data_IF_934407767571
#
_entry.id   IF_934407767571
#
_cell.length_a   1.000
_cell.length_b   1.000
_cell.length_c   1.000
_cell.angle_alpha   90.00
_cell.angle_beta   90.00
_cell.angle_gamma   90.00
#
_symmetry.space_group_name_H-M   'P 1'
#
loop_
_entity.id
_entity.type
_entity.pdbx_description
1 polymer ?
#
# COMPACT_ATOMS: atom_id res chain seq x y z
N UNK A 1 16.40 -6.35 14.86
CA UNK A 1 14.89 -6.86 14.24
C UNK A 1 15.79 -6.69 12.74
N UNK A 2 15.71 -7.93 12.09
CA UNK A 2 15.84 -8.09 10.52
C UNK A 2 15.29 -7.06 9.78
N UNK A 3 15.98 -6.27 8.93
CA UNK A 3 15.76 -5.27 7.93
C UNK A 3 14.74 -6.35 6.50
N UNK A 4 14.98 -7.48 6.55
CA UNK A 4 14.18 -8.30 5.86
C UNK A 4 12.86 -8.57 6.32
N UNK A 5 13.00 -9.10 7.67
CA UNK A 5 11.19 -9.25 8.35
C UNK A 5 10.82 -7.97 8.40
N UNK A 6 11.32 -6.39 8.75
CA UNK A 6 11.13 -5.17 8.67
C UNK A 6 10.09 -4.98 7.78
N UNK A 7 11.11 -5.25 6.28
CA UNK A 7 10.43 -5.28 4.47
C UNK A 7 9.17 -5.90 4.71
N UNK A 8 8.88 -7.14 4.62
CA UNK A 8 7.88 -7.86 5.08
C UNK A 8 6.69 -7.14 5.86
N UNK A 9 6.47 -6.47 6.70
CA UNK A 9 5.96 -6.16 7.83
C UNK A 9 5.52 -5.13 7.31
N UNK A 10 6.32 -4.29 6.36
CA UNK A 10 5.79 -2.80 5.83
C UNK A 10 4.92 -3.43 4.67
N UNK A 11 5.14 -4.19 4.15
CA UNK A 11 4.62 -4.89 2.98
C UNK A 11 2.76 -5.20 3.06
N UNK A 12 3.41 -6.24 4.14
CA UNK A 12 1.86 -6.24 4.49
C UNK A 12 0.81 -4.99 5.11
N UNK A 13 1.60 -4.82 5.82
CA UNK A 13 0.72 -3.19 6.60
C UNK A 13 -0.18 -2.41 4.85
N UNK A 14 0.87 -2.60 3.69
CA UNK A 14 0.58 -1.94 2.93
C UNK A 14 -0.42 -2.19 1.90
N UNK A 15 -0.76 -3.67 2.19
CA UNK A 15 -1.47 -4.84 1.61
C UNK A 15 -2.97 -4.71 2.31
N UNK A 16 -2.61 -4.54 3.81
CA UNK A 16 -3.82 -4.79 4.69
C UNK A 16 -4.54 -3.46 4.23
N UNK A 17 -4.01 -1.51 4.38
CA UNK A 17 -4.28 -0.75 4.14
C UNK A 17 -5.49 -0.43 2.65
N UNK A 18 -4.42 -1.05 1.76
CA UNK A 18 -5.41 -1.19 0.46
C UNK A 18 -6.47 -2.12 0.20
N UNK A 19 -6.27 -3.31 0.68
CA UNK A 19 -7.73 -4.32 0.87
C UNK A 19 -8.16 -3.52 2.04
N UNK A 20 -8.52 -2.80 3.21
CA UNK A 20 -9.26 -2.13 3.68
C UNK A 20 -9.83 -0.99 2.41
N UNK A 21 -9.04 -0.62 1.58
CA UNK A 21 -9.57 -0.08 0.86
C UNK A 21 -11.33 -0.12 0.31
N UNK A 22 -12.51 0.40 0.63
CA UNK A 22 -13.58 -0.33 -0.01
C UNK A 22 -13.94 0.09 -1.35
N UNK A 23 -12.92 0.64 -1.85
CA UNK A 23 -12.89 1.02 -3.90
C UNK A 23 -12.20 -0.58 -4.14
N UNK A 24 -11.35 -1.49 -3.27
CA UNK A 24 -10.77 -2.78 -3.83
C UNK A 24 -11.64 -4.09 -3.27
N UNK A 25 -12.63 -4.09 -2.60
CA UNK A 25 -13.12 -4.93 -2.33
C UNK A 25 -14.71 -5.36 -2.83
N UNK A 26 -14.66 -4.42 -3.66
CA UNK A 26 -16.10 -4.92 -4.80
C UNK A 26 -15.38 -5.74 -5.72
N UNK A 27 -15.16 -7.32 -5.33
CA UNK A 27 -15.59 -7.92 -6.15
C UNK A 27 -16.46 -7.94 -7.47
N UNK A 28 -16.56 -7.48 -8.28
CA UNK A 28 -18.02 -7.34 -8.91
C UNK A 28 -17.04 -6.96 -10.51
N UNK A 29 -17.24 -8.12 -11.54
CA UNK A 29 -17.19 -7.58 -12.60
C UNK A 29 -18.36 -6.69 -13.16
N UNK A 30 -17.90 -5.65 -13.56
CA UNK A 30 -19.36 -4.61 -13.86
C UNK A 30 -18.34 -3.03 -13.96
N UNK A 31 -17.65 -2.35 -15.10
CA UNK A 31 -18.56 -1.76 -16.23
C UNK A 31 -18.45 -0.53 -15.68
N UNK A 32 -18.21 0.86 -16.14
CA UNK A 32 -18.69 2.00 -15.95
C UNK A 32 -18.32 3.21 -15.35
N UNK A 33 -16.85 3.95 -15.20
CA UNK A 33 -17.36 5.35 -16.21
C UNK A 33 -17.92 6.37 -14.49
N UNK A 34 -17.05 6.93 -13.86
CA UNK A 34 -17.51 7.91 -13.04
C UNK A 34 -18.32 7.28 -11.39
N UNK A 35 -17.28 7.21 -10.86
CA UNK A 35 -17.46 7.26 -9.53
C UNK A 35 -15.91 7.56 -8.83
N UNK A 36 -15.86 8.20 -8.21
CA UNK A 36 -14.49 8.92 -7.32
C UNK A 36 -14.96 8.79 -5.90
N UNK A 37 -15.01 7.41 -5.74
CA UNK A 37 -15.03 7.03 -4.21
C UNK A 37 -13.54 7.23 -3.93
N UNK A 38 -12.46 8.45 -4.29
CA UNK A 38 -11.78 8.82 -3.79
C UNK A 38 -11.29 8.26 -2.55
N UNK A 39 -10.29 7.13 -2.22
CA UNK A 39 -9.22 6.99 -1.10
C UNK A 39 -8.95 8.80 -0.41
N UNK A 40 -9.26 8.41 1.03
CA UNK A 40 -9.47 9.23 1.48
C UNK A 40 -7.87 9.95 1.63
N UNK A 41 -7.60 11.41 1.43
CA UNK A 41 -6.92 11.91 0.83
C UNK A 41 -5.53 11.58 1.98
N UNK A 42 -5.84 11.06 3.76
CA UNK A 42 -4.84 10.63 4.57
C UNK A 42 -4.09 8.98 4.37
N UNK A 43 -5.25 8.43 3.65
CA UNK A 43 -4.96 7.24 3.79
C UNK A 43 -4.08 7.40 2.42
N UNK A 44 -4.16 8.07 1.36
CA UNK A 44 -3.24 8.21 0.11
C UNK A 44 -1.87 8.87 0.65
N UNK A 45 -1.63 9.59 1.51
CA UNK A 45 -0.47 9.97 2.36
C UNK A 45 -0.16 8.71 3.12
N UNK A 46 -0.70 7.97 3.61
CA UNK A 46 0.14 6.74 4.21
C UNK A 46 0.71 5.74 3.65
N UNK A 47 -0.58 5.13 2.35
CA UNK A 47 0.01 4.95 1.25
C UNK A 47 1.62 4.94 0.43
N UNK A 48 1.46 6.15 0.65
CA UNK A 48 2.87 6.96 0.00
C UNK A 48 4.06 6.75 0.49
N UNK A 49 3.66 7.37 1.83
CA UNK A 49 4.74 7.03 2.64
C UNK A 49 5.19 5.75 3.25
N UNK A 50 4.13 4.97 3.17
CA UNK A 50 4.79 3.51 2.95
C UNK A 50 5.57 2.63 1.89
N UNK A 51 5.21 3.44 1.08
CA UNK A 51 6.19 2.49 -0.22
C UNK A 51 7.04 3.31 -0.44
N UNK A 52 7.15 4.43 -0.29
CA UNK A 52 8.42 5.61 0.32
C UNK A 52 9.48 4.85 0.87
N UNK A 53 9.32 4.63 2.15
CA UNK A 53 9.71 3.25 3.16
C UNK A 53 10.26 2.64 2.73
N UNK A 54 9.51 1.73 2.21
CA UNK A 54 9.63 0.12 1.54
C UNK A 54 10.83 0.25 0.60
N UNK A 55 10.78 1.24 -0.47
CA UNK A 55 11.62 1.36 -1.32
C UNK A 55 13.50 1.80 -0.96
N UNK A 56 13.03 2.53 -0.03
CA UNK A 56 14.04 3.21 0.80
C UNK A 56 14.80 1.51 1.74
N UNK A 57 14.05 0.64 2.22
CA UNK A 57 14.12 -0.17 2.67
C UNK A 57 14.83 -1.36 1.91
N UNK A 58 14.42 -1.20 0.48
CA UNK A 58 14.49 -2.27 -0.32
C UNK A 58 15.85 -2.07 -0.71
N UNK A 59 16.55 -0.32 -1.21
CA UNK A 59 17.46 -0.40 -1.61
C UNK A 59 18.64 -0.22 -0.58
N UNK A 60 18.47 -0.18 0.65
CA UNK A 60 19.44 -0.30 2.11
C UNK A 60 20.19 -1.62 1.88
N UNK A 61 19.09 -2.50 1.94
CA UNK A 61 18.97 -4.16 1.76
C UNK A 61 19.61 -4.62 0.39
N UNK A 62 19.45 -4.22 -0.75
CA UNK A 62 20.15 -4.25 -1.99
C UNK A 62 21.92 -3.24 -2.34
N UNK A 63 21.71 -2.55 -1.73
CA UNK A 63 23.34 -1.83 -1.20
C UNK A 63 23.89 -2.69 -0.32
N UNK A 64 23.38 -3.61 0.37
CA UNK A 64 24.40 -4.13 1.85
C UNK A 64 24.73 -5.72 1.77
#
# INVERSE_FOLDING_TARGET
MDKAEKLQELKAKLEELTKRNPAHCSGTESFIGHTGHSMSPELFQEIEALEEEIKKLEQEIKSS
#
